data_IF_111505089708
#
_entry.id   IF_111505089708
#
_cell.length_a   1.000
_cell.length_b   1.000
_cell.length_c   1.000
_cell.angle_alpha   90.00
_cell.angle_beta   90.00
_cell.angle_gamma   90.00
#
_symmetry.space_group_name_H-M   'P 1'
#
loop_
_entity.id
_entity.type
_entity.pdbx_description
1 polymer ?
#
# COMPACT_ATOMS: atom_id res chain seq x y z
N UNK A 1 15.00 3.22 -15.57
CA UNK A 1 14.72 2.37 -13.87
C UNK A 1 13.73 1.06 -14.24
N UNK A 2 14.44 0.05 -13.84
CA UNK A 2 13.63 -1.63 -14.43
C UNK A 2 12.66 -1.66 -13.22
N UNK A 3 11.35 -1.33 -13.50
CA UNK A 3 10.40 -1.77 -13.12
C UNK A 3 10.47 -3.05 -12.42
N UNK A 4 10.97 -3.25 -11.21
CA UNK A 4 11.33 -4.87 -10.67
C UNK A 4 9.46 -5.23 -10.73
N UNK A 5 9.47 -6.20 -11.86
CA UNK A 5 7.97 -6.97 -11.37
C UNK A 5 7.95 -7.76 -10.06
N UNK A 6 6.66 -7.17 -9.51
CA UNK A 6 6.38 -8.26 -8.10
C UNK A 6 6.17 -9.47 -8.74
N UNK A 7 6.94 -10.30 -7.84
CA UNK A 7 6.24 -11.67 -8.20
C UNK A 7 5.69 -12.16 -6.68
N UNK A 8 4.90 -13.22 -6.45
CA UNK A 8 4.33 -14.08 -5.37
C UNK A 8 4.44 -15.64 -5.96
N UNK A 9 4.61 -16.53 -4.62
CA UNK A 9 4.41 -17.99 -4.72
C UNK A 9 3.27 -18.76 -4.78
N UNK A 10 2.42 -19.19 -5.18
CA UNK A 10 1.32 -19.36 -4.73
C UNK A 10 1.68 -21.11 -4.92
N UNK A 11 0.58 -21.38 -3.70
CA UNK A 11 0.65 -23.21 -3.34
C UNK A 11 -1.10 -23.76 -3.83
N UNK A 12 -0.84 -24.20 -4.93
CA UNK A 12 -2.12 -24.82 -5.75
C UNK A 12 -2.56 -25.77 -5.37
N UNK A 13 -3.88 -26.51 -5.27
CA UNK A 13 -4.50 -27.78 -5.06
C UNK A 13 -4.77 -28.09 -6.57
N UNK A 14 -4.38 -28.86 -7.37
CA UNK A 14 -5.09 -28.98 -8.71
C UNK A 14 -5.50 -29.95 -8.69
N UNK A 15 -6.44 -30.56 -7.97
CA UNK A 15 -7.75 -31.59 -8.00
C UNK A 15 -8.95 -30.66 -7.90
N UNK A 16 -8.65 -29.90 -6.48
CA UNK A 16 -9.99 -28.45 -6.22
C UNK A 16 -9.46 -27.63 -7.19
N UNK A 17 -8.88 -27.82 -7.70
CA UNK A 17 -8.59 -25.90 -8.48
C UNK A 17 -8.44 -24.77 -7.74
N UNK A 18 -7.93 -24.92 -6.53
CA UNK A 18 -7.91 -23.55 -6.12
C UNK A 18 -6.83 -23.47 -5.31
N UNK A 19 -6.31 -22.10 -5.29
CA UNK A 19 -5.38 -21.65 -4.53
C UNK A 19 -5.29 -21.86 -2.56
N UNK A 20 -4.79 -22.13 -2.16
CA UNK A 20 -4.81 -22.46 -0.85
C UNK A 20 -3.83 -21.60 -0.08
N UNK A 21 -2.89 -20.68 -0.48
CA UNK A 21 -2.24 -19.69 0.33
C UNK A 21 -1.21 -19.31 -0.82
N UNK A 22 -0.69 -18.24 -0.89
CA UNK A 22 0.55 -17.92 -1.43
C UNK A 22 1.47 -17.00 -0.34
N UNK A 23 2.86 -17.19 -1.37
CA UNK A 23 3.91 -16.40 -0.26
C UNK A 23 4.13 -15.48 -0.69
N UNK A 24 4.35 -14.17 0.08
CA UNK A 24 4.62 -12.92 -0.95
C UNK A 24 5.74 -12.14 0.33
N UNK A 25 5.98 -11.23 -0.83
CA UNK A 25 7.59 -10.47 -0.05
C UNK A 25 6.65 -9.03 0.23
N UNK A 26 7.29 -8.16 1.20
CA UNK A 26 6.83 -6.93 1.49
C UNK A 26 6.07 -6.16 0.33
N UNK A 27 7.16 -5.95 -0.40
CA UNK A 27 6.36 -5.39 -1.46
C UNK A 27 5.11 -5.40 -2.36
N UNK A 28 4.68 -7.07 -2.33
CA UNK A 28 3.37 -7.33 -2.93
C UNK A 28 2.63 -6.87 -1.47
N UNK A 29 2.87 -7.41 -0.11
CA UNK A 29 1.83 -7.25 1.18
C UNK A 29 1.62 -5.58 1.10
N UNK A 30 2.50 -4.74 0.55
CA UNK A 30 2.65 -3.32 0.90
C UNK A 30 1.73 -2.40 -0.63
N UNK A 31 1.68 -3.56 -1.15
CA UNK A 31 0.56 -3.41 -2.42
C UNK A 31 -1.05 -3.63 -2.40
N UNK A 32 -0.64 -4.82 -1.74
CA UNK A 32 -2.31 -5.62 -1.04
C UNK A 32 -3.23 -4.32 -0.16
N UNK A 33 -2.20 -3.81 0.95
CA UNK A 33 -2.48 -3.08 1.95
C UNK A 33 -2.61 -1.02 1.50
N UNK A 34 -2.19 -1.58 0.08
CA UNK A 34 -2.33 0.01 -0.48
C UNK A 34 -3.74 -0.33 -1.18
N UNK A 35 -4.57 -0.96 -1.52
CA UNK A 35 -6.04 -1.19 -1.91
C UNK A 35 -6.96 -0.55 -0.68
N UNK A 36 -6.60 -0.65 1.20
CA UNK A 36 -7.14 0.09 1.90
C UNK A 36 -6.76 1.72 1.79
N UNK A 37 -5.71 2.24 1.01
CA UNK A 37 -5.76 4.08 1.48
C UNK A 37 -6.65 4.20 -0.16
N UNK A 38 -7.07 3.51 -0.65
CA UNK A 38 -8.81 4.13 -1.82
C UNK A 38 -9.63 4.30 -0.46
N UNK A 39 -10.64 5.19 -1.05
CA UNK A 39 -11.91 5.69 -0.66
C UNK A 39 -12.80 3.93 0.21
N UNK A 40 -11.99 2.97 -0.83
CA UNK A 40 -12.66 1.95 -0.03
C UNK A 40 -12.10 1.34 1.48
N UNK A 41 -10.96 1.82 1.86
CA UNK A 41 -10.73 1.30 3.08
C UNK A 41 -11.57 2.13 4.22
N UNK A 42 -12.29 3.36 4.12
CA UNK A 42 -13.35 4.14 4.23
C UNK A 42 -14.82 3.25 4.14
N UNK A 43 -15.05 3.09 3.41
CA UNK A 43 -16.34 2.35 3.09
C UNK A 43 -16.48 0.96 3.76
N UNK A 44 -15.17 0.37 3.85
CA UNK A 44 -14.91 -1.44 5.06
C UNK A 44 -15.04 -0.02 6.71
N UNK A 45 -14.76 0.62 6.67
CA UNK A 45 -15.06 0.85 8.34
C UNK A 45 -16.56 1.47 8.73
N UNK A 46 -16.86 2.10 8.01
CA UNK A 46 -18.03 2.49 7.77
C UNK A 46 -19.30 1.62 7.97
N UNK A 47 -19.00 0.32 7.04
CA UNK A 47 -20.01 -1.25 6.63
C UNK A 47 -20.04 -1.90 7.80
N UNK A 48 -18.71 -2.17 8.23
CA UNK A 48 -17.68 -2.84 9.04
C UNK A 48 -17.49 -4.22 8.07
N UNK A 49 -15.85 -5.15 8.45
CA UNK A 49 -15.08 -5.70 7.43
C UNK A 49 -16.77 -7.08 7.42
N UNK A 50 -17.22 -7.45 8.12
CA UNK A 50 -18.45 -8.03 7.98
C UNK A 50 -19.34 -8.36 7.25
N UNK A 51 -19.73 -6.98 6.39
CA UNK A 51 -20.90 -6.38 5.65
C UNK A 51 -20.11 -6.60 4.35
N UNK A 52 -18.69 -6.52 4.06
CA UNK A 52 -18.35 -5.84 2.78
C UNK A 52 -18.67 -6.86 1.91
N UNK A 53 -18.71 -7.14 0.62
CA UNK A 53 -18.59 -7.95 -0.09
C UNK A 53 -17.29 -8.15 -0.69
N UNK A 54 -17.04 -9.34 -0.99
CA UNK A 54 -15.31 -9.79 -1.36
C UNK A 54 -14.14 -9.63 -0.36
N UNK A 55 -13.15 -9.69 -0.44
CA UNK A 55 -11.80 -9.79 0.67
C UNK A 55 -10.99 -8.69 1.04
N UNK A 56 -12.26 -7.68 0.94
CA UNK A 56 -11.67 -6.17 1.26
C UNK A 56 -11.34 -5.82 2.71
N UNK A 57 -12.77 -6.77 3.07
CA UNK A 57 -12.93 -6.59 4.53
C UNK A 57 -11.76 -7.99 5.31
N UNK A 58 -11.12 -8.90 4.76
CA UNK A 58 -10.50 -9.62 5.05
C UNK A 58 -8.68 -8.58 5.20
N UNK A 59 -8.56 -7.84 4.71
CA UNK A 59 -7.45 -7.24 4.15
C UNK A 59 -7.53 -6.26 5.18
N UNK A 60 -8.61 -5.74 5.42
CA UNK A 60 -8.79 -4.62 6.43
C UNK A 60 -8.51 -5.48 7.89
N UNK A 61 -8.89 -6.69 8.06
CA UNK A 61 -8.68 -7.64 9.60
C UNK A 61 -7.57 -7.84 9.48
N UNK A 62 -6.93 -7.67 8.58
CA UNK A 62 -5.26 -8.38 8.45
C UNK A 62 -4.31 -7.39 9.20
N UNK A 63 -4.65 -5.82 8.54
CA UNK A 63 -4.05 -4.94 9.57
C UNK A 63 -4.62 -5.29 10.86
N UNK A 64 -5.75 -4.66 10.83
CA UNK A 64 -6.42 -4.88 12.43
C UNK A 64 -5.21 -5.62 13.46
N UNK A 65 -5.05 -7.21 12.53
CA UNK A 65 -4.82 -7.85 13.34
C UNK A 65 -2.86 -8.17 13.52
N UNK A 66 -2.08 -7.59 12.81
CA UNK A 66 -0.87 -7.41 12.33
C UNK A 66 -0.21 -6.84 13.38
N UNK A 67 0.59 -7.60 14.09
CA UNK A 67 1.37 -7.35 15.75
C UNK A 67 2.46 -6.06 14.65
N UNK A 68 2.59 -5.14 15.97
CA UNK A 68 3.86 -3.68 16.02
C UNK A 68 4.82 -4.55 14.93
N UNK A 69 5.81 -5.67 15.82
CA UNK A 69 6.81 -5.86 15.26
C UNK A 69 7.12 -6.32 14.14
N UNK A 70 5.66 -6.50 13.11
CA UNK A 70 5.67 -6.44 11.58
C UNK A 70 5.42 -5.12 10.85
N UNK A 71 5.27 -4.09 11.62
CA UNK A 71 5.23 -2.96 10.63
C UNK A 71 6.21 -1.95 10.87
N UNK A 72 6.21 -0.94 9.65
CA UNK A 72 7.94 -0.71 9.97
C UNK A 72 7.82 0.34 11.01
N UNK A 73 8.68 0.70 11.83
CA UNK A 73 9.19 1.62 12.36
C UNK A 73 8.99 3.51 12.34
N UNK A 74 8.08 3.68 12.49
CA UNK A 74 7.10 4.99 12.46
C UNK A 74 5.95 4.87 11.65
N UNK A 75 5.82 3.68 10.90
CA UNK A 75 4.41 3.94 9.80
C UNK A 75 3.30 3.81 10.81
N UNK A 76 2.66 4.62 10.98
CA UNK A 76 1.40 4.58 11.68
C UNK A 76 0.32 3.24 11.53
N UNK A 77 -0.01 2.66 11.77
CA UNK A 77 -1.05 1.19 11.72
C UNK A 77 -2.05 1.91 11.02
N UNK A 78 -2.55 3.07 11.30
CA UNK A 78 -4.01 3.44 10.95
C UNK A 78 -3.94 4.00 9.42
N UNK A 79 -2.29 4.45 9.14
CA UNK A 79 -2.54 5.20 8.11
C UNK A 79 -3.16 4.48 6.84
N UNK A 80 -3.04 3.17 6.37
CA UNK A 80 -3.74 2.49 5.27
C UNK A 80 -5.29 2.18 5.89
N UNK A 81 -5.69 2.61 6.69
CA UNK A 81 -7.12 2.40 7.60
C UNK A 81 -7.68 3.68 7.43
N UNK A 82 -7.26 4.47 6.85
CA UNK A 82 -7.22 6.26 7.27
C UNK A 82 -7.05 7.18 5.72
N UNK A 83 -7.71 6.65 4.33
CA UNK A 83 -7.51 7.74 3.60
C UNK A 83 -8.16 8.62 3.80
N UNK A 84 -7.18 9.80 3.49
CA UNK A 84 -7.66 11.30 4.04
C UNK A 84 -8.18 12.18 2.21
N UNK A 85 -9.33 12.04 2.28
CA UNK A 85 -10.60 11.70 1.40
C UNK A 85 -10.49 13.16 1.35
N UNK A 86 -9.93 14.07 -0.03
CA UNK A 86 -10.08 15.20 -0.06
C UNK A 86 -11.72 15.66 -0.43
N UNK A 87 -11.92 16.82 0.47
CA UNK A 87 -13.20 17.12 0.71
C UNK A 87 -13.23 17.98 -0.97
N UNK A 88 -14.48 17.78 -1.34
CA UNK A 88 -15.10 17.58 -2.90
C UNK A 88 -14.86 19.48 -3.40
N UNK A 89 -14.04 20.36 -2.77
CA UNK A 89 -13.83 21.50 -2.53
C UNK A 89 -12.64 21.94 -3.61
N UNK A 90 -11.76 21.21 -3.39
CA UNK A 90 -10.59 21.36 -3.50
C UNK A 90 -9.91 20.24 -4.94
N UNK A 91 -10.11 20.89 -6.61
CA UNK A 91 -9.20 20.35 -7.49
C UNK A 91 -7.89 20.07 -7.36
N UNK A 92 -7.86 18.64 -8.09
CA UNK A 92 -7.21 18.50 -9.15
C UNK A 92 -5.62 17.83 -8.35
N UNK A 93 -5.94 16.33 -8.27
CA UNK A 93 -4.87 15.04 -8.83
C UNK A 93 -5.10 14.18 -7.91
N UNK A 94 -6.11 13.58 -7.67
CA UNK A 94 -5.71 12.16 -7.05
C UNK A 94 -5.30 11.20 -7.68
N UNK A 95 -3.78 11.01 -8.12
CA UNK A 95 -3.32 10.05 -8.59
C UNK A 95 -3.19 8.81 -7.83
N UNK A 96 -3.90 7.57 -8.16
CA UNK A 96 -4.00 6.56 -7.73
C UNK A 96 -2.33 5.96 -7.71
N UNK A 97 -1.96 5.15 -6.61
CA UNK A 97 -0.95 4.51 -6.68
C UNK A 97 -0.51 3.60 -7.63
N UNK A 98 -1.21 3.17 -8.73
CA UNK A 98 -1.44 2.49 -9.74
C UNK A 98 -0.28 2.90 -10.72
N UNK A 99 0.51 2.88 -11.06
CA UNK A 99 1.80 3.62 -11.76
C UNK A 99 1.12 3.29 -13.36
N UNK A 100 0.42 4.83 -14.04
CA UNK A 100 -0.62 4.29 -14.87
C UNK A 100 1.04 4.28 -15.97
N UNK A 101 0.66 3.19 -16.90
CA UNK A 101 1.69 2.98 -18.16
C UNK A 101 2.25 4.65 -18.57
N UNK A 102 3.58 5.11 -18.93
CA UNK A 102 3.71 6.02 -19.69
C UNK A 102 3.23 6.98 -20.61
N UNK A 103 1.99 7.91 -20.44
CA UNK A 103 1.84 8.32 -21.80
C UNK A 103 3.00 8.64 -22.68
N UNK A 104 3.11 8.86 -24.18
CA UNK A 104 4.07 9.15 -24.65
C UNK A 104 4.62 10.45 -24.63
N UNK A 105 5.46 11.23 -24.55
CA UNK A 105 6.05 12.55 -24.21
C UNK A 105 5.68 13.60 -24.30
N UNK A 106 4.76 14.27 -23.30
CA UNK A 106 4.58 15.27 -23.41
C UNK A 106 4.70 16.15 -21.82
N UNK A 107 5.90 16.83 -21.86
CA UNK A 107 6.36 17.33 -20.87
C UNK A 107 5.10 18.25 -19.81
N UNK A 108 4.61 17.64 -19.30
CA UNK A 108 3.74 18.06 -17.80
C UNK A 108 5.18 18.09 -16.69
N UNK A 109 5.98 19.15 -17.09
CA UNK A 109 6.65 19.36 -15.75
C UNK A 109 6.16 20.00 -14.43
N UNK A 110 5.40 19.17 -13.71
CA UNK A 110 5.03 19.58 -12.05
C UNK A 110 6.09 20.09 -11.51
N UNK A 111 6.18 21.76 -12.21
CA UNK A 111 6.19 23.03 -11.11
C UNK A 111 5.94 22.94 -9.54
N UNK A 112 7.03 22.91 -8.90
CA UNK A 112 6.20 23.16 -7.32
C UNK A 112 6.27 24.76 -7.70
N UNK A 113 4.76 24.45 -7.23
CA UNK A 113 4.13 26.30 -6.97
C UNK A 113 4.99 27.00 -5.94
N UNK A 114 5.22 27.95 -6.37
CA UNK A 114 6.20 28.81 -5.53
C UNK A 114 4.82 29.47 -4.18
N UNK A 115 5.69 28.30 -2.90
CA UNK A 115 4.60 29.57 -1.77
C UNK A 115 5.49 30.42 -1.21
N UNK A 116 4.74 31.61 -1.46
CA UNK A 116 4.98 32.81 -0.81
C UNK A 116 5.04 33.75 0.40
N UNK A 117 6.29 34.65 0.78
CA UNK A 117 5.99 35.03 2.39
C UNK A 117 6.15 36.76 1.93
N UNK A 118 6.12 37.28 3.18
CA UNK A 118 6.63 38.52 3.40
C UNK A 118 7.72 38.74 4.34
N UNK A 119 8.50 39.66 3.98
CA UNK A 119 9.56 39.32 4.55
C UNK A 119 10.13 39.81 5.76
N UNK A 120 9.26 39.95 6.25
CA UNK A 120 9.22 40.36 8.14
C UNK A 120 8.38 39.72 8.97
N UNK A 121 7.52 38.44 8.24
CA UNK A 121 6.52 37.99 8.58
C UNK A 121 7.08 36.51 8.14
N UNK A 122 7.81 35.22 8.45
CA UNK A 122 8.12 34.31 7.93
C UNK A 122 7.04 33.19 8.50
N UNK A 123 5.99 33.43 9.31
CA UNK A 123 5.51 32.78 10.06
C UNK A 123 4.01 31.91 9.71
N UNK A 124 4.10 33.09 8.18
CA UNK A 124 2.94 33.11 7.73
C UNK A 124 3.33 32.67 5.86
N UNK A 125 2.57 31.75 5.35
CA UNK A 125 3.13 30.87 3.88
C UNK A 125 1.88 31.36 3.28
N UNK A 126 1.73 31.31 1.82
CA UNK A 126 0.68 31.18 0.85
C UNK A 126 1.31 30.55 -0.66
N UNK A 127 0.61 29.93 -0.95
CA UNK A 127 0.31 29.69 -2.51
C UNK A 127 -0.06 30.46 -3.51
N UNK A 128 -0.77 31.73 -2.98
CA UNK A 128 -1.09 32.77 -4.16
C UNK A 128 -0.38 34.17 -3.57
N UNK A 129 0.95 34.27 -4.83
CA UNK A 129 1.94 36.01 -4.67
C UNK A 129 0.49 37.16 -4.25
N UNK A 130 0.77 37.89 -3.28
CA UNK A 130 -0.12 39.16 -3.45
C UNK A 130 -0.67 39.11 -2.17
N UNK A 131 -0.87 38.06 -1.75
CA UNK A 131 -2.23 37.70 -0.55
C UNK A 131 -1.43 39.01 0.67
N UNK A 132 -2.17 39.12 1.26
CA UNK A 132 -2.06 40.38 2.57
C UNK A 132 -1.48 39.07 3.85
N UNK A 133 -0.51 39.20 4.46
CA UNK A 133 -0.27 38.46 5.50
C UNK A 133 -1.19 39.33 6.90
N UNK A 134 -1.64 38.59 7.57
CA UNK A 134 -2.81 38.30 8.67
C UNK A 134 -1.76 39.18 9.53
N UNK A 135 -0.78 39.07 10.10
CA UNK A 135 -0.30 39.63 10.63
C UNK A 135 0.19 41.13 10.77
N UNK A 136 0.81 41.70 9.65
CA UNK A 136 1.32 42.92 9.25
C UNK A 136 0.21 44.07 8.11
N UNK A 137 -0.13 43.40 7.44
CA UNK A 137 -0.84 43.82 6.36
C UNK A 137 0.04 43.96 5.14
N UNK A 138 0.69 43.50 4.91
CA UNK A 138 1.99 43.47 4.24
C UNK A 138 2.06 42.26 3.01
N UNK A 139 2.13 42.56 1.58
CA UNK A 139 1.98 41.61 0.52
C UNK A 139 2.63 40.70 0.62
N UNK A 140 2.52 38.88 0.36
CA UNK A 140 3.17 38.22 0.38
C UNK A 140 3.99 37.94 -0.83
N UNK A 141 4.44 38.49 -1.33
CA UNK A 141 5.56 38.47 -2.79
C UNK A 141 6.99 37.49 -2.64
N UNK A 142 7.55 37.19 -1.89
CA UNK A 142 8.84 36.45 -1.76
C UNK A 142 8.95 35.09 -1.64
N UNK A 143 9.27 34.31 -2.97
CA UNK A 143 9.44 33.06 -2.68
C UNK A 143 9.98 32.15 -1.57
N UNK A 144 9.41 31.03 -1.35
CA UNK A 144 10.14 29.90 -0.69
C UNK A 144 10.98 28.95 -1.51
N UNK A 145 11.85 27.98 -1.11
CA UNK A 145 12.45 27.15 -1.54
C UNK A 145 12.35 26.28 -0.98
N UNK A 146 11.42 25.03 -0.86
CA UNK A 146 11.74 24.17 0.10
C UNK A 146 12.11 23.11 -0.12
N UNK A 147 13.61 23.39 0.45
CA UNK A 147 14.33 22.07 0.76
C UNK A 147 13.83 21.24 1.27
N UNK A 148 14.18 19.36 0.88
CA UNK A 148 14.07 18.13 1.64
C UNK A 148 14.60 18.80 2.85
N UNK A 149 13.90 18.23 3.94
CA UNK A 149 14.89 17.83 5.52
C UNK A 149 15.81 16.88 5.62
N UNK A 150 17.13 17.93 5.57
CA UNK A 150 18.36 16.91 6.60
C UNK A 150 17.87 16.65 7.49
N UNK A 151 17.81 15.07 7.78
CA UNK A 151 17.56 14.68 9.04
C UNK A 151 19.23 14.94 9.71
N UNK A 152 19.18 15.69 10.60
CA UNK A 152 20.66 15.96 11.66
C UNK A 152 20.53 14.95 12.91
N UNK A 153 20.58 13.87 12.50
CA UNK A 153 21.53 12.89 13.13
C UNK A 153 22.45 13.27 14.26
N UNK A 154 22.29 13.68 15.06
CA UNK A 154 23.56 13.32 16.22
C UNK A 154 23.11 11.68 15.93
N UNK A 155 24.50 10.76 15.59
CA UNK A 155 24.57 9.59 15.86
C UNK A 155 25.38 9.28 17.00
N UNK A 156 25.11 8.45 17.82
CA UNK A 156 25.69 7.48 18.73
C UNK A 156 25.92 6.29 18.42
N UNK A 157 26.87 5.30 17.61
CA UNK A 157 26.72 4.35 16.59
C UNK A 157 26.33 2.88 17.12
N UNK A 158 26.21 2.42 15.84
CA UNK A 158 26.20 0.85 15.71
C UNK A 158 24.91 0.41 14.97
N UNK A 159 24.65 -0.52 14.44
CA UNK A 159 25.63 -1.05 13.17
C UNK A 159 24.66 -1.67 11.56
N UNK A 160 25.28 -1.91 11.09
CA UNK A 160 25.18 -2.17 9.74
C UNK A 160 23.90 -3.25 9.74
N UNK A 161 23.03 -3.24 8.02
CA UNK A 161 21.71 -3.70 7.57
C UNK A 161 21.25 -2.00 6.75
N UNK A 162 21.29 -2.98 5.26
CA UNK A 162 21.27 -2.08 4.16
C UNK A 162 19.55 -1.24 4.19
N UNK A 163 19.47 -0.29 3.33
CA UNK A 163 18.33 0.69 3.21
C UNK A 163 16.92 0.02 3.40
N UNK A 164 16.92 0.09 5.09
CA UNK A 164 15.74 0.12 4.87
C UNK A 164 14.86 1.58 4.90
N UNK A 165 13.65 1.92 4.44
CA UNK A 165 12.78 2.52 4.93
C UNK A 165 11.70 3.18 3.69
N UNK A 166 11.29 2.22 2.95
CA UNK A 166 9.56 2.77 2.09
C UNK A 166 8.72 1.27 2.03
N UNK A 167 7.85 1.55 2.81
CA UNK A 167 6.58 0.80 3.10
C UNK A 167 5.93 0.47 4.55
N UNK A 168 4.81 -0.10 4.31
CA UNK A 168 4.14 -0.61 5.77
C UNK A 168 4.51 -1.75 6.15
N UNK A 169 5.01 -2.94 5.95
CA UNK A 169 5.35 -4.04 6.74
C UNK A 169 6.82 -3.93 6.75
N UNK A 170 7.10 -5.12 7.51
CA UNK A 170 9.10 -5.11 7.57
C UNK A 170 9.37 -5.67 6.18
N UNK A 171 10.53 -5.30 5.67
CA UNK A 171 11.29 -6.28 4.73
C UNK A 171 11.92 -7.69 4.79
N UNK A 172 12.16 -7.77 5.80
CA UNK A 172 12.84 -9.18 5.82
C UNK A 172 11.98 -9.96 6.65
N UNK A 173 10.88 -10.22 6.32
CA UNK A 173 9.69 -11.07 6.69
C UNK A 173 8.92 -11.63 5.21
N UNK A 174 8.75 -12.89 4.92
CA UNK A 174 7.77 -13.30 4.51
C UNK A 174 6.36 -13.20 4.59
N UNK A 175 5.38 -12.86 3.66
CA UNK A 175 4.09 -13.06 4.45
C UNK A 175 3.49 -14.34 3.79
N UNK A 176 2.30 -15.00 4.14
CA UNK A 176 1.63 -15.70 3.73
C UNK A 176 0.16 -14.97 3.17
N UNK A 177 -0.02 -15.07 2.17
CA UNK A 177 -1.28 -14.48 1.51
C UNK A 177 -2.79 -14.91 1.24
N UNK A 178 -3.57 -15.56 2.12
CA UNK A 178 -4.91 -16.35 1.85
C UNK A 178 -5.65 -15.99 0.59
N UNK A 179 -6.54 -16.91 -0.30
CA UNK A 179 -7.00 -16.75 -1.44
C UNK A 179 -8.29 -15.53 -1.65
N UNK A 180 -8.87 -15.35 -0.17
CA UNK A 180 -9.63 -14.27 1.11
C UNK A 180 -8.81 -12.97 0.72
N UNK A 181 -7.26 -12.92 0.26
CA UNK A 181 -6.37 -11.50 0.37
C UNK A 181 -6.01 -11.53 1.92
N UNK A 182 -6.56 -12.54 2.98
CA UNK A 182 -5.96 -12.25 4.72
C UNK A 182 -4.61 -12.38 4.65
N UNK A 183 -4.01 -11.74 5.01
CA UNK A 183 -2.58 -11.46 5.18
C UNK A 183 -2.46 -12.30 6.68
N UNK A 184 -1.05 -12.55 6.61
CA UNK A 184 0.00 -13.22 8.46
C UNK A 184 1.56 -12.99 8.22
N UNK A 185 2.11 -13.06 9.00
CA UNK A 185 3.44 -13.70 8.28
C UNK A 185 3.58 -15.10 8.27
N UNK A 186 4.51 -15.66 7.41
CA UNK A 186 4.36 -16.85 7.45
C UNK A 186 5.43 -17.90 8.15
N UNK A 187 4.66 -18.78 8.46
CA UNK A 187 5.14 -19.82 9.52
C UNK A 187 4.82 -21.26 9.13
N UNK A 188 6.07 -22.12 8.78
CA UNK A 188 6.20 -23.47 8.19
C UNK A 188 4.80 -23.98 8.76
N UNK A 189 5.24 -23.80 10.64
CA UNK A 189 3.88 -24.89 11.03
C UNK A 189 2.64 -24.11 10.87
N UNK A 190 2.20 -23.25 10.52
CA UNK A 190 1.33 -22.21 10.34
C UNK A 190 0.93 -22.89 9.19
N UNK A 191 1.65 -23.31 8.41
CA UNK A 191 1.66 -23.97 7.04
C UNK A 191 1.10 -25.32 6.49
N UNK A 192 1.71 -26.02 7.76
CA UNK A 192 1.44 -27.00 7.67
C UNK A 192 -0.13 -27.51 8.13
N UNK A 193 -0.66 -26.61 9.27
CA UNK A 193 -1.94 -26.92 10.13
C UNK A 193 -2.64 -26.68 8.93
N UNK A 194 -2.79 -25.31 7.82
CA UNK A 194 -3.43 -25.58 6.91
C UNK A 194 -3.59 -25.77 6.12
N UNK A 195 -2.57 -26.65 5.45
CA UNK A 195 -3.00 -27.91 4.47
C UNK A 195 -3.97 -28.83 5.25
N UNK A 196 -3.62 -29.41 6.65
CA UNK A 196 -5.05 -29.74 7.33
C UNK A 196 -6.17 -29.18 7.57
N UNK A 197 -5.94 -27.52 7.62
CA UNK A 197 -7.70 -27.17 8.03
C UNK A 197 -8.20 -27.17 6.26
N UNK A 198 -7.23 -27.04 4.91
CA UNK A 198 -8.28 -27.20 3.74
C UNK A 198 -8.19 -28.36 3.64
N UNK A 199 -8.34 -29.71 4.39
CA UNK A 199 -8.50 -31.16 3.88
C UNK A 199 -7.65 -31.72 2.84
N UNK A 200 -6.34 -31.61 2.81
CA UNK A 200 -5.26 -32.19 1.83
C UNK A 200 -5.12 -33.32 2.40
N UNK A 201 -5.36 -34.10 1.95
CA UNK A 201 -4.84 -35.37 2.23
C UNK A 201 -3.45 -36.22 1.04
N UNK A 202 -3.50 -35.79 -0.02
CA UNK A 202 -2.71 -36.12 -1.24
C UNK A 202 -1.74 -34.79 -1.37
N UNK A 203 -0.32 -35.00 -1.02
CA UNK A 203 0.43 -33.66 -1.09
C UNK A 203 1.29 -34.02 -2.57
N UNK A 204 0.64 -34.79 -3.53
CA UNK A 204 1.41 -34.93 -4.43
C UNK A 204 0.31 -33.80 -5.50
N UNK A 205 -0.89 -33.92 -5.24
CA UNK A 205 -1.82 -33.05 -5.77
C UNK A 205 -1.35 -31.52 -5.59
N UNK A 206 -0.12 -30.53 -4.73
CA UNK A 206 0.28 -29.80 -4.34
C UNK A 206 0.76 -29.09 -5.70
N UNK A 207 0.99 -27.93 -6.14
CA UNK A 207 1.97 -27.37 -6.99
C UNK A 207 2.20 -26.02 -6.26
N UNK A 208 3.52 -25.69 -6.23
CA UNK A 208 4.03 -24.32 -6.76
C UNK A 208 3.89 -23.54 -7.39
N UNK A 209 3.54 -22.26 -8.02
CA UNK A 209 3.52 -21.51 -9.10
C UNK A 209 3.53 -20.10 -9.38
N UNK A 210 4.84 -19.83 -9.60
CA UNK A 210 5.22 -18.73 -9.41
C UNK A 210 4.13 -17.48 -10.20
N UNK A 211 3.81 -16.86 -9.97
CA UNK A 211 2.95 -15.61 -10.97
C UNK A 211 3.57 -14.65 -10.76
N UNK A 212 3.54 -13.20 -11.48
CA UNK A 212 4.46 -11.86 -11.37
C UNK A 212 2.69 -10.82 -11.67
N UNK A 213 2.83 -10.40 -10.34
CA UNK A 213 1.62 -8.98 -10.17
C UNK A 213 2.54 -7.69 -11.21
N UNK A 214 1.84 -7.68 -12.80
CA UNK A 214 1.72 -6.31 -13.21
C UNK A 214 0.70 -5.51 -13.23
N UNK A 215 0.54 -4.19 -13.90
CA UNK A 215 -0.67 -3.53 -13.60
C UNK A 215 -1.50 -4.46 -13.86
N UNK A 216 -2.11 -4.95 -14.81
CA UNK A 216 -3.38 -5.44 -15.34
C UNK A 216 -3.37 -6.44 -14.14
N UNK A 217 -2.84 -7.37 -13.88
CA UNK A 217 -3.10 -8.42 -12.55
C UNK A 217 -3.08 -7.67 -11.22
N UNK A 218 -2.42 -6.53 -10.97
CA UNK A 218 -3.01 -5.62 -10.04
C UNK A 218 -4.34 -5.33 -10.01
N UNK A 219 -5.07 -4.53 -10.94
CA UNK A 219 -6.49 -4.58 -11.43
C UNK A 219 -7.35 -5.56 -11.52
N UNK A 220 -7.24 -6.50 -12.10
CA UNK A 220 -7.59 -8.02 -11.60
C UNK A 220 -7.62 -7.93 -10.39
N UNK A 221 -7.10 -8.38 -9.29
CA UNK A 221 -7.31 -8.30 -7.56
C UNK A 221 -7.91 -7.19 -7.63
N UNK A 222 -7.62 -6.22 -7.71
CA UNK A 222 -8.82 -5.41 -6.97
C UNK A 222 -9.86 -5.22 -6.95
N UNK A 223 -9.98 -5.29 -8.47
CA UNK A 223 -12.14 -5.71 -9.01
C UNK A 223 -11.77 -7.32 -8.56
N UNK A 224 -11.73 -8.35 -8.31
CA UNK A 224 -11.71 -9.49 -7.94
C UNK A 224 -12.04 -9.43 -6.08
N UNK A 225 -10.57 -8.33 -5.84
CA UNK A 225 -11.20 -8.27 -4.16
C UNK A 225 -12.61 -7.55 -3.39
N UNK A 226 -12.98 -6.50 -4.58
CA UNK A 226 -14.86 -5.93 -4.44
C UNK A 226 -15.84 -7.24 -4.77
N UNK A 227 -15.53 -8.05 -5.19
CA UNK A 227 -16.59 -8.99 -5.36
C UNK A 227 -16.49 -10.38 -4.98
N UNK A 228 -15.19 -11.04 -4.85
CA UNK A 228 -15.40 -12.33 -4.76
C UNK A 228 -14.51 -12.70 -3.23
N UNK A 229 -14.56 -13.92 -3.13
CA UNK A 229 -13.46 -14.29 -1.42
C UNK A 229 -12.52 -15.31 -2.05
N UNK A 230 -12.55 -15.87 -3.23
CA UNK A 230 -11.33 -16.44 -3.97
C UNK A 230 -10.36 -15.90 -4.71
N UNK A 231 -10.22 -14.91 -4.23
CA UNK A 231 -9.11 -13.46 -5.67
C UNK A 231 -8.35 -14.31 -6.25
N UNK A 232 -7.62 -14.97 -5.80
CA UNK A 232 -6.15 -15.27 -6.20
C UNK A 232 -6.78 -16.45 -7.12
N UNK A 233 -7.40 -17.60 -7.03
CA UNK A 233 -7.68 -18.59 -7.59
C UNK A 233 -8.78 -17.82 -9.27
N UNK A 234 -9.66 -16.65 -8.61
CA UNK A 234 -9.88 -16.31 -9.86
C UNK A 234 -9.56 -15.46 -10.73
N UNK A 235 -8.22 -14.94 -10.13
CA UNK A 235 -7.54 -14.23 -10.97
C UNK A 235 -6.13 -14.77 -11.64
N UNK A 236 -5.69 -16.33 -11.37
CA UNK A 236 -4.20 -17.19 -11.39
C UNK A 236 -4.55 -18.07 -11.83
N UNK A 237 -5.99 -18.62 -12.04
CA UNK A 237 -6.48 -20.34 -12.20
C UNK A 237 -7.45 -20.03 -13.27
N UNK A 238 -7.74 -19.05 -13.73
CA UNK A 238 -8.98 -18.95 -15.10
C UNK A 238 -8.46 -20.32 -16.25
#
# INVERSE_FOLDING_TARGET
>A
MATTALSMKLLVDTKARRVLFAEASKDVVDFLFSILSLPVGTAVKLLGKGSMVGSVGSLYASVEKLDGTYVQPGAAKDAPLHPAVPSPAVSNKSSLLLGSPPPPASSIRAQPQPTTFFGGCRSYMTDKRGTACPSCGGQMSKELKLVPSAVSGRQAAQEAGGVAGKGFVQGIVTYTVMDDLKVSPMSSISGITLLNTFGVKDLGALQEKTVQLGYNEGLDILKASLQSKTVLTDVFLK
#
